data_IF_965754283703
#
_entry.id   IF_965754283703
#
_cell.length_a   1.000
_cell.length_b   1.000
_cell.length_c   1.000
_cell.angle_alpha   90.00
_cell.angle_beta   90.00
_cell.angle_gamma   90.00
#
_symmetry.space_group_name_H-M   'P 1'
#
loop_
_entity.id
_entity.type
_entity.pdbx_description
1 polymer ?
#
# COMPACT_ATOMS: atom_id res chain seq x y z
N UNK A 1 17.97 -5.82 2.78
CA UNK A 1 16.69 -5.71 3.67
C UNK A 1 17.70 -5.79 5.24
N UNK A 2 16.86 -4.90 5.89
CA UNK A 2 17.28 -4.71 7.20
C UNK A 2 16.53 -5.33 7.87
N UNK A 3 17.28 -6.63 8.52
CA UNK A 3 17.04 -6.56 10.36
C UNK A 3 16.87 -5.43 10.95
N UNK A 4 15.69 -5.45 10.96
CA UNK A 4 15.68 -3.83 12.55
C UNK A 4 15.34 -4.86 13.68
N UNK A 5 16.30 -6.05 14.06
CA UNK A 5 16.55 -5.81 15.43
C UNK A 5 16.50 -5.01 16.06
N UNK A 6 15.84 -5.03 17.19
CA UNK A 6 15.54 -3.91 18.40
C UNK A 6 14.81 -2.71 18.47
N UNK A 7 13.16 -2.91 17.96
CA UNK A 7 12.75 -1.72 18.73
C UNK A 7 12.93 -1.15 20.11
N UNK A 8 13.63 -0.27 20.69
CA UNK A 8 14.37 0.14 21.87
C UNK A 8 13.74 0.16 22.54
N UNK A 9 12.28 0.67 22.95
CA UNK A 9 11.13 0.36 23.43
C UNK A 9 10.93 -1.22 24.00
N UNK A 10 10.90 -1.99 23.00
CA UNK A 10 10.42 -3.28 23.24
C UNK A 10 11.53 -4.08 23.93
N UNK A 11 12.86 -3.58 23.77
CA UNK A 11 14.35 -3.97 24.51
C UNK A 11 14.75 -3.80 25.93
N UNK A 12 14.08 -2.15 26.23
CA UNK A 12 13.38 -1.78 27.43
C UNK A 12 12.94 -2.76 28.18
N UNK A 13 11.91 -2.61 27.67
CA UNK A 13 10.35 -3.57 28.36
C UNK A 13 11.18 -4.94 28.73
N UNK A 14 12.05 -5.73 27.70
CA UNK A 14 12.17 -6.95 28.10
C UNK A 14 13.62 -6.57 29.19
N UNK A 15 14.19 -5.79 29.48
CA UNK A 15 14.96 -5.32 30.37
C UNK A 15 14.34 -5.27 31.95
N UNK A 16 13.52 -4.76 31.33
CA UNK A 16 12.44 -4.55 32.88
C UNK A 16 11.96 -5.33 33.78
N UNK A 17 11.60 -6.82 32.92
CA UNK A 17 11.43 -8.26 33.67
C UNK A 17 12.23 -8.35 34.56
N UNK A 18 13.70 -8.01 34.20
CA UNK A 18 14.49 -8.69 35.44
C UNK A 18 14.74 -7.85 36.41
N UNK A 19 13.84 -6.15 36.40
CA UNK A 19 13.46 -5.49 37.87
C UNK A 19 12.39 -5.40 38.15
N UNK A 20 11.58 -6.39 37.90
CA UNK A 20 10.40 -6.40 38.52
C UNK A 20 9.96 -6.67 39.99
N UNK A 21 9.69 -5.94 40.88
CA UNK A 21 9.48 -6.51 42.30
C UNK A 21 8.28 -7.24 42.95
N UNK A 22 7.26 -7.53 41.86
CA UNK A 22 5.81 -7.56 42.50
C UNK A 22 5.28 -8.21 40.99
N UNK A 23 4.39 -9.39 41.35
CA UNK A 23 3.37 -10.14 40.18
C UNK A 23 2.37 -9.01 39.80
N UNK A 24 2.46 -8.16 40.09
CA UNK A 24 1.48 -6.67 39.42
C UNK A 24 2.88 -6.46 38.32
N UNK A 25 3.62 -5.62 38.65
CA UNK A 25 4.79 -5.22 37.86
C UNK A 25 5.02 -6.25 36.65
N UNK A 26 5.38 -7.33 36.83
CA UNK A 26 5.79 -8.88 35.86
C UNK A 26 4.26 -8.70 35.14
N UNK A 27 3.19 -8.84 35.21
CA UNK A 27 1.85 -8.56 34.54
C UNK A 27 1.93 -7.30 33.85
N UNK A 28 1.87 -6.68 34.03
CA UNK A 28 2.29 -5.09 33.21
C UNK A 28 3.30 -5.14 31.64
N UNK A 29 4.71 -5.33 33.02
CA UNK A 29 5.76 -5.50 31.78
C UNK A 29 5.50 -6.93 30.37
N UNK A 30 4.90 -8.05 31.02
CA UNK A 30 4.76 -8.30 29.93
C UNK A 30 3.50 -8.35 29.01
N UNK A 31 2.67 -7.91 29.36
CA UNK A 31 1.64 -7.40 28.92
C UNK A 31 2.03 -5.86 27.64
N UNK A 32 2.87 -5.03 28.22
CA UNK A 32 2.97 -3.97 27.60
C UNK A 32 4.19 -4.15 26.34
N UNK A 33 4.85 -5.65 26.34
CA UNK A 33 5.85 -6.14 25.57
C UNK A 33 4.51 -6.60 24.32
N UNK A 34 4.10 -7.69 24.57
CA UNK A 34 3.07 -8.18 23.86
C UNK A 34 2.03 -7.20 23.17
N UNK A 35 1.50 -6.53 23.48
CA UNK A 35 1.04 -5.22 22.63
C UNK A 35 1.97 -4.50 22.16
N UNK A 36 3.21 -3.84 22.26
CA UNK A 36 4.16 -2.98 21.10
C UNK A 36 4.75 -4.23 19.87
N UNK A 37 4.75 -5.53 20.55
CA UNK A 37 5.34 -7.02 19.63
C UNK A 37 4.02 -6.67 18.48
N UNK A 38 3.38 -7.23 19.22
CA UNK A 38 1.65 -7.24 17.92
C UNK A 38 1.54 -5.40 16.99
N UNK A 39 1.70 -4.58 17.97
CA UNK A 39 1.71 -3.35 16.88
C UNK A 39 2.45 -3.17 16.07
N UNK A 40 4.16 -3.58 16.25
CA UNK A 40 5.31 -3.63 15.46
C UNK A 40 4.68 -4.83 14.21
N UNK A 41 4.70 -5.85 14.39
CA UNK A 41 3.91 -6.94 13.60
C UNK A 41 3.11 -6.27 12.42
N UNK A 42 1.72 -5.85 13.23
CA UNK A 42 0.94 -5.58 12.43
C UNK A 42 1.10 -4.18 11.33
N UNK A 43 2.08 -3.29 11.98
CA UNK A 43 2.48 -2.36 11.25
C UNK A 43 3.18 -2.26 10.15
N UNK A 44 4.14 -3.53 10.00
CA UNK A 44 4.73 -4.45 9.44
C UNK A 44 4.01 -4.68 8.13
N UNK A 45 3.08 -5.55 8.83
CA UNK A 45 2.23 -6.27 8.15
C UNK A 45 1.67 -5.49 6.98
N UNK A 46 0.91 -4.86 7.46
CA UNK A 46 0.38 -3.25 6.80
C UNK A 46 1.26 -2.68 5.59
N UNK A 47 1.98 -2.24 6.22
CA UNK A 47 3.21 -1.98 5.26
C UNK A 47 3.30 -2.52 4.19
N UNK A 48 4.07 -3.86 4.00
CA UNK A 48 3.99 -4.80 3.10
C UNK A 48 2.67 -4.75 2.34
N UNK A 49 1.65 -4.61 3.02
CA UNK A 49 0.42 -4.60 1.94
C UNK A 49 0.07 -3.40 0.99
N UNK A 50 0.03 -2.48 1.81
CA UNK A 50 -0.33 -0.90 1.22
C UNK A 50 0.51 -1.14 -0.11
N UNK A 51 2.44 -1.36 0.50
CA UNK A 51 3.50 -1.09 -0.83
C UNK A 51 2.86 -2.00 -1.94
N UNK A 52 2.26 -3.56 -1.85
CA UNK A 52 1.76 -4.19 -2.90
C UNK A 52 0.25 -3.96 -3.29
N UNK A 53 -0.40 -3.26 -3.17
CA UNK A 53 -1.67 -2.49 -3.47
C UNK A 53 -0.96 -1.14 -4.53
N UNK A 54 -0.32 -0.29 -4.18
CA UNK A 54 0.36 0.77 -4.35
C UNK A 54 0.75 0.23 -5.60
N UNK A 55 1.86 -0.66 -5.61
CA UNK A 55 2.56 -1.13 -7.03
C UNK A 55 1.79 -1.60 -7.74
N UNK A 56 0.56 -2.00 -7.71
CA UNK A 56 -0.68 -2.82 -8.66
C UNK A 56 -1.48 -1.39 -8.71
N UNK A 57 -1.46 -1.00 -8.20
CA UNK A 57 -2.14 0.58 -8.90
C UNK A 57 -1.68 1.33 -9.86
N UNK A 58 0.07 1.58 -9.73
CA UNK A 58 0.71 2.17 -10.48
C UNK A 58 1.09 1.08 -11.91
N UNK A 59 1.08 0.06 -11.77
CA UNK A 59 0.97 -1.13 -13.07
C UNK A 59 -0.32 -0.81 -13.87
N UNK A 60 -1.48 -0.71 -12.95
CA UNK A 60 -2.89 -0.85 -13.51
C UNK A 60 -2.90 0.49 -14.70
N UNK A 61 -2.29 1.91 -14.29
CA UNK A 61 -2.51 3.13 -14.69
C UNK A 61 -1.50 3.06 -15.95
N UNK A 62 -0.32 2.42 -15.74
CA UNK A 62 0.58 2.38 -16.99
C UNK A 62 0.20 1.41 -17.99
N UNK A 63 -0.90 0.48 -17.69
CA UNK A 63 -1.27 -0.65 -18.54
C UNK A 63 -3.07 0.68 -19.09
N UNK A 64 -3.90 1.50 -18.36
CA UNK A 64 -4.26 2.59 -18.63
C UNK A 64 -4.17 3.47 -20.07
N UNK A 65 -2.79 3.72 -19.43
CA UNK A 65 -1.92 4.89 -20.43
C UNK A 65 -1.78 4.32 -21.67
N UNK A 66 -1.47 3.00 -21.52
CA UNK A 66 -0.76 2.05 -23.27
C UNK A 66 -2.38 2.19 -24.01
N UNK A 67 -3.25 1.52 -23.08
CA UNK A 67 -4.50 1.66 -23.61
C UNK A 67 -5.15 3.19 -24.64
N UNK A 68 -4.58 4.67 -23.64
CA UNK A 68 -5.49 5.35 -24.23
C UNK A 68 -4.46 5.38 -25.77
N UNK A 69 -2.98 5.18 -25.45
CA UNK A 69 -2.24 5.54 -26.62
C UNK A 69 -2.47 4.96 -27.85
N UNK A 70 -2.77 3.32 -27.47
CA UNK A 70 -3.23 2.52 -28.84
C UNK A 70 -4.39 3.18 -29.45
N UNK A 71 -5.30 3.22 -28.41
CA UNK A 71 -6.91 4.30 -28.74
C UNK A 71 -6.48 5.47 -29.86
N UNK A 72 -5.73 6.07 -29.33
CA UNK A 72 -5.41 7.30 -29.93
C UNK A 72 -4.89 7.18 -31.85
N UNK A 73 -4.02 6.20 -31.53
CA UNK A 73 -3.44 5.80 -32.93
C UNK A 73 -4.20 4.99 -33.80
N UNK A 74 -5.37 4.47 -33.61
CA UNK A 74 -6.37 4.17 -34.36
C UNK A 74 -7.10 4.99 -34.89
N UNK A 75 -7.62 6.10 -33.48
CA UNK A 75 -8.12 7.26 -34.37
C UNK A 75 -7.80 8.03 -35.41
N UNK A 76 -5.97 8.31 -35.32
CA UNK A 76 -5.37 8.78 -35.89
C UNK A 76 -5.26 8.27 -37.59
N UNK A 77 -5.38 6.64 -37.46
CA UNK A 77 -5.49 6.43 -38.61
C UNK A 77 -6.79 6.06 -39.51
N UNK A 78 -7.86 6.20 -39.02
CA UNK A 78 -8.73 6.35 -39.30
C UNK A 78 -9.17 7.85 -39.66
N UNK A 79 -9.01 8.71 -39.05
CA UNK A 79 -8.41 10.05 -39.83
C UNK A 79 -8.21 9.88 -41.28
N UNK A 80 -6.81 9.37 -41.00
CA UNK A 80 -6.04 9.34 -42.46
C UNK A 80 -7.08 8.84 -43.66
N UNK A 81 -7.78 7.87 -43.16
CA UNK A 81 -8.84 7.18 -44.17
C UNK A 81 -9.71 7.83 -44.69
N UNK A 82 -10.01 8.65 -43.61
CA UNK A 82 -11.38 9.62 -44.36
C UNK A 82 -10.89 10.83 -45.02
N UNK A 83 -9.24 11.44 -44.91
CA UNK A 83 -8.79 12.32 -45.23
C UNK A 83 -8.50 12.07 -46.81
N UNK A 84 -8.48 10.77 -47.36
CA UNK A 84 -7.95 10.74 -48.16
C UNK A 84 -9.15 10.57 -49.69
N UNK A 85 -8.41 10.96 -50.81
CA UNK A 85 -9.52 11.72 -51.76
C UNK A 85 -10.61 10.29 -52.09
N UNK A 86 -11.78 10.83 -52.66
CA UNK A 86 -13.05 9.87 -53.60
C UNK A 86 -12.47 8.55 -54.19
N UNK A 87 -11.28 8.48 -55.06
CA UNK A 87 -10.70 7.08 -55.65
C UNK A 87 -10.18 6.55 -54.77
N UNK A 88 -8.98 6.39 -53.59
CA UNK A 88 -8.75 5.86 -52.66
C UNK A 88 -10.19 5.58 -52.04
N UNK A 89 -10.91 6.24 -51.60
CA UNK A 89 -12.39 5.78 -50.58
C UNK A 89 -12.75 4.60 -50.97
N UNK A 90 -13.22 4.41 -52.42
CA UNK A 90 -13.59 2.41 -52.84
C UNK A 90 -13.12 1.76 -52.57
N UNK A 91 -11.74 1.93 -53.09
CA UNK A 91 -10.42 0.70 -52.46
C UNK A 91 -9.99 0.10 -50.82
N UNK A 92 -10.71 1.62 -49.99
CA UNK A 92 -10.72 1.69 -48.70
C UNK A 92 -11.51 1.31 -47.96
N UNK A 93 -12.38 0.31 -48.61
CA UNK A 93 -14.12 0.35 -47.66
C UNK A 93 -13.60 -0.80 -46.71
N UNK A 94 -12.74 -1.77 -47.15
CA UNK A 94 -12.49 -3.42 -46.29
C UNK A 94 -11.49 -2.37 -44.94
N UNK A 95 -10.30 -1.66 -45.04
CA UNK A 95 -9.31 -0.61 -44.53
C UNK A 95 -10.76 0.04 -43.41
N UNK A 96 -11.45 0.88 -43.90
CA UNK A 96 -12.39 1.97 -42.82
C UNK A 96 -12.90 0.89 -42.15
N UNK A 97 -13.64 -0.48 -42.41
CA UNK A 97 -14.16 -1.32 -41.65
C UNK A 97 -13.26 -2.09 -40.23
N UNK A 98 -11.46 -2.49 -40.98
CA UNK A 98 -11.38 -2.97 -39.86
C UNK A 98 -10.65 -2.24 -38.85
N UNK A 99 -10.26 -0.99 -39.11
CA UNK A 99 -9.84 0.40 -38.52
C UNK A 99 -10.83 0.56 -37.34
N UNK A 100 -12.64 0.42 -37.98
CA UNK A 100 -13.45 0.79 -36.70
C UNK A 100 -13.59 -0.04 -36.17
N UNK A 101 -13.22 -1.57 -36.54
CA UNK A 101 -13.25 -2.60 -36.01
C UNK A 101 -12.16 -2.56 -34.24
N UNK A 102 -11.12 -2.07 -34.96
CA UNK A 102 -9.76 -1.96 -34.11
C UNK A 102 -9.90 -0.85 -32.94
N UNK A 103 -10.53 0.68 -33.43
CA UNK A 103 -10.77 1.53 -33.04
C UNK A 103 -12.15 0.45 -31.77
N UNK A 104 -12.94 0.19 -31.79
CA UNK A 104 -14.13 -0.32 -31.29
C UNK A 104 -13.34 -1.51 -30.24
N UNK A 105 -12.54 -1.87 -30.39
CA UNK A 105 -11.69 -3.09 -29.42
C UNK A 105 -10.77 -2.21 -28.30
N UNK A 106 -10.16 -0.93 -29.36
CA UNK A 106 -9.41 -0.16 -28.39
C UNK A 106 -10.16 0.34 -27.18
N UNK A 107 -11.31 1.55 -27.27
CA UNK A 107 -12.22 1.50 -26.79
C UNK A 107 -12.66 0.95 -25.66
N UNK A 108 -12.80 -0.59 -25.93
CA UNK A 108 -13.37 -1.48 -25.15
C UNK A 108 -12.30 -2.02 -24.12
N UNK A 109 -10.65 -2.05 -24.10
CA UNK A 109 -9.57 -1.85 -23.56
C UNK A 109 -9.60 -0.64 -22.77
N UNK A 110 -9.80 0.74 -23.57
CA UNK A 110 -9.46 1.42 -22.28
C UNK A 110 -10.62 1.67 -21.21
N UNK A 111 -11.78 1.37 -21.47
CA UNK A 111 -13.21 1.43 -20.83
C UNK A 111 -12.73 0.18 -19.49
N UNK A 112 -12.09 -1.32 -19.50
CA UNK A 112 -12.32 -1.81 -18.77
C UNK A 112 -10.45 -1.35 -17.99
N UNK A 113 -9.74 -0.97 -18.66
CA UNK A 113 -8.56 -0.75 -17.66
C UNK A 113 -9.06 0.57 -16.89
N UNK A 114 -9.49 1.30 -16.99
CA UNK A 114 -10.43 2.59 -16.28
C UNK A 114 -10.91 1.94 -15.30
N UNK A 115 -11.63 1.25 -14.99
CA UNK A 115 -12.42 0.65 -14.56
C UNK A 115 -11.74 -0.25 -13.60
N UNK A 116 -11.21 -1.25 -13.83
CA UNK A 116 -9.58 -2.07 -13.02
C UNK A 116 -8.84 -0.73 -12.56
N UNK A 117 -8.84 0.01 -12.97
CA UNK A 117 -7.61 1.07 -12.05
C UNK A 117 -8.30 1.86 -11.18
N UNK A 118 -9.35 2.40 -11.13
CA UNK A 118 -10.46 3.44 -10.65
C UNK A 118 -10.72 2.11 -9.38
N UNK A 119 -11.27 0.97 -9.47
CA UNK A 119 -11.14 -0.18 -8.25
C UNK A 119 -10.10 -0.62 -7.22
N UNK A 120 -8.84 -0.44 -8.25
CA UNK A 120 -7.70 -0.76 -7.32
C UNK A 120 -7.43 0.53 -6.82
N UNK A 121 -8.21 1.86 -6.48
CA UNK A 121 -7.31 2.78 -6.18
C UNK A 121 -8.75 2.92 -5.28
N UNK A 122 -9.88 2.11 -5.19
CA UNK A 122 -10.89 3.03 -4.00
C UNK A 122 -10.40 1.52 -3.29
N UNK A 123 -10.25 0.41 -3.62
CA UNK A 123 -8.92 -0.60 -2.84
C UNK A 123 -8.00 -0.16 -2.02
N UNK A 124 -7.33 0.25 -2.70
CA UNK A 124 -6.09 1.13 -1.88
C UNK A 124 -6.36 2.24 -0.67
N UNK A 125 -7.11 2.93 -0.94
CA UNK A 125 -7.33 3.92 -0.51
C UNK A 125 -8.52 3.25 1.31
N UNK A 126 -9.57 2.54 0.88
CA UNK A 126 -10.35 1.88 1.92
C UNK A 126 -9.48 1.01 2.80
N UNK A 127 -8.36 0.03 2.50
CA UNK A 127 -7.42 -0.44 3.03
C UNK A 127 -6.22 1.01 3.94
N UNK A 128 -5.91 1.81 3.40
CA UNK A 128 -5.47 2.72 4.25
C UNK A 128 -6.18 3.25 5.19
N UNK A 129 -7.60 3.58 4.95
CA UNK A 129 -8.23 4.06 5.90
C UNK A 129 -8.66 2.90 7.14
N UNK A 130 -8.51 1.83 6.56
CA UNK A 130 -8.92 0.52 7.78
C UNK A 130 -7.56 0.48 8.22
N UNK A 131 -6.21 0.44 7.96
CA UNK A 131 -4.86 0.63 8.25
C UNK A 131 -4.75 1.92 9.68
N UNK A 132 -4.97 2.94 9.29
CA UNK A 132 -4.72 4.10 9.78
C UNK A 132 -5.41 3.71 10.87
N UNK A 133 -6.51 3.42 10.96
CA UNK A 133 -7.78 2.94 12.34
C UNK A 133 -7.07 2.07 13.63
N UNK A 134 -7.31 1.10 12.71
CA UNK A 134 -6.09 -0.41 13.35
C UNK A 134 -4.96 -0.42 14.42
N UNK A 135 -3.93 0.03 13.59
CA UNK A 135 -2.75 0.49 13.72
C UNK A 135 -2.39 1.76 14.80
N UNK A 136 -3.15 2.92 14.51
CA UNK A 136 -3.49 4.02 15.44
C UNK A 136 -3.83 3.02 16.98
N UNK A 137 -4.81 2.62 16.73
CA UNK A 137 -5.75 1.92 18.07
C UNK A 137 -4.52 1.24 18.85
N UNK A 138 -4.31 0.55 17.71
CA UNK A 138 -3.08 -0.89 18.78
C UNK A 138 -1.73 0.53 19.19
N UNK A 139 -1.18 1.04 18.63
CA UNK A 139 0.12 2.19 19.00
C UNK A 139 -0.66 2.71 19.85
N UNK A 140 -2.01 3.73 20.43
CA UNK A 140 -2.28 4.18 21.51
C UNK A 140 -2.56 2.92 22.45
N UNK A 141 -2.92 1.76 22.62
CA UNK A 141 -2.85 0.41 23.19
C UNK A 141 -1.62 0.66 23.89
N UNK A 142 -0.79 0.25 22.65
CA UNK A 142 0.96 0.10 23.63
C UNK A 142 1.32 0.78 24.12
N UNK A 143 1.41 2.60 23.92
CA UNK A 143 1.88 3.44 24.52
C UNK A 143 1.41 3.31 25.68
N UNK A 144 0.10 3.41 25.88
CA UNK A 144 -0.56 2.87 27.11
C UNK A 144 -0.06 2.43 28.13
N UNK A 145 0.17 1.18 27.70
CA UNK A 145 0.50 0.15 28.21
C UNK A 145 2.26 0.13 28.49
N UNK A 146 3.14 0.62 27.85
CA UNK A 146 4.23 1.18 28.18
C UNK A 146 4.17 2.24 29.23
N UNK A 147 3.32 3.42 29.20
CA UNK A 147 3.14 4.37 30.47
C UNK A 147 3.04 3.70 31.71
N UNK A 148 1.79 2.28 31.69
CA UNK A 148 1.87 1.66 32.82
C UNK A 148 3.20 1.30 33.81
N UNK A 149 4.16 1.10 33.26
CA UNK A 149 5.50 0.46 33.22
C UNK A 149 6.87 1.18 33.40
N UNK A 150 6.26 2.77 33.74
CA UNK A 150 7.26 3.94 33.74
C UNK A 150 7.77 3.59 35.12
N UNK A 151 7.33 3.26 36.32
CA UNK A 151 7.92 3.27 37.63
C UNK A 151 9.21 1.44 38.04
N UNK A 152 8.67 0.98 36.61
CA UNK A 152 9.38 -0.54 36.70
C UNK A 152 10.49 0.08 35.62
N UNK A 153 10.28 0.55 34.36
CA UNK A 153 11.58 1.11 33.81
C UNK A 153 12.43 2.02 34.02
N UNK A 154 11.49 2.77 34.84
CA UNK A 154 13.10 3.95 35.97
C UNK A 154 13.71 3.33 36.48
N UNK A 155 13.99 1.58 36.87
CA UNK A 155 15.06 0.94 37.68
C UNK A 155 15.70 0.21 36.84
N UNK A 156 15.70 0.05 35.73
CA UNK A 156 16.29 -0.41 34.57
C UNK A 156 17.51 1.07 34.53
N UNK A 157 18.81 -0.01 34.91
CA UNK A 157 20.09 1.26 34.90
C UNK A 157 20.14 1.55 33.23
N UNK A 158 20.33 2.37 33.27
CA UNK A 158 21.14 3.08 31.86
C UNK A 158 22.52 2.80 31.51
N UNK A 159 22.53 1.92 30.72
CA UNK A 159 24.09 1.76 30.21
C UNK A 159 25.22 3.19 29.93
N UNK A 160 24.72 4.39 30.14
CA UNK A 160 25.38 5.98 29.41
C UNK A 160 26.12 6.00 31.25
N UNK A 161 26.57 5.64 32.09
CA UNK A 161 27.38 5.84 33.07
C UNK A 161 28.31 4.48 33.19
N UNK A 162 28.79 4.39 32.13
CA UNK A 162 30.62 3.51 32.05
C UNK A 162 31.57 4.39 31.05
N UNK A 163 32.07 5.59 31.53
CA UNK A 163 33.21 5.34 30.53
C UNK A 163 34.40 6.02 31.30
#
# INVERSE_FOLDING_TARGET
>A
MPNDDDDAVLVTLRRALAHTQTSSDRAKVELAVELRTHYISERQTTCTSLDRLQRNVHRLRVQYDQALSSQARDISQLHKIQASNRFTQTLSASRKTNTKESLNFSNMMVESACLNMQQAERELEDNRSKWERSVERLRNEAELAVRACEDVVARVPDRQANK
#
